data_IF_255846493562
#
_entry.id   IF_255846493562
#
_cell.length_a   1.000
_cell.length_b   1.000
_cell.length_c   1.000
_cell.angle_alpha   90.00
_cell.angle_beta   90.00
_cell.angle_gamma   90.00
#
_symmetry.space_group_name_H-M   'P 1'
#
loop_
_entity.id
_entity.type
_entity.pdbx_description
1 polymer ?
#
# COMPACT_ATOMS: atom_id res chain seq x y z
N UNK A 1 7.25 -41.73 0.52
CA UNK A 1 7.45 -42.36 2.14
C UNK A 1 5.83 -41.79 2.71
N UNK A 2 5.05 -43.03 2.94
CA UNK A 2 3.94 -43.33 3.38
C UNK A 2 4.29 -43.19 4.76
N UNK A 3 3.43 -42.22 5.65
CA UNK A 3 2.61 -42.67 6.95
C UNK A 3 1.36 -42.79 6.98
N UNK A 4 1.52 -44.09 7.26
CA UNK A 4 -0.02 -45.09 7.43
C UNK A 4 -0.49 -44.60 9.16
N UNK A 5 -1.40 -44.65 9.28
CA UNK A 5 -2.29 -44.11 10.60
C UNK A 5 -2.34 -46.01 11.06
N UNK A 6 -2.30 -46.26 12.26
CA UNK A 6 -2.60 -47.36 12.94
C UNK A 6 -2.85 -47.22 14.19
N UNK A 7 -4.66 -47.01 14.55
CA UNK A 7 -5.15 -47.83 15.44
C UNK A 7 -6.40 -48.03 15.84
N UNK A 8 -7.49 -49.02 15.86
CA UNK A 8 -8.56 -48.88 16.49
C UNK A 8 -9.22 -49.17 17.58
N UNK A 9 -10.31 -48.48 17.75
CA UNK A 9 -11.03 -49.17 19.05
C UNK A 9 -11.14 -48.69 20.39
N UNK A 10 -11.90 -47.60 20.47
CA UNK A 10 -13.15 -47.73 21.63
C UNK A 10 -14.14 -46.90 21.96
N UNK A 11 -15.33 -47.10 20.86
CA UNK A 11 -16.58 -46.00 21.30
C UNK A 11 -17.30 -46.60 22.39
N UNK A 12 -17.07 -45.52 23.04
CA UNK A 12 -17.92 -45.16 24.33
C UNK A 12 -19.07 -44.44 24.37
N UNK A 13 -20.22 -44.95 24.63
CA UNK A 13 -21.74 -44.23 24.33
C UNK A 13 -21.80 -43.52 25.50
N UNK A 14 -21.39 -42.71 26.06
CA UNK A 14 -21.86 -41.86 26.89
C UNK A 14 -23.78 -41.33 26.55
N UNK A 15 -24.16 -41.53 27.13
CA UNK A 15 -25.57 -41.29 27.47
C UNK A 15 -25.82 -40.37 28.15
N UNK A 16 -25.79 -38.88 27.86
CA UNK A 16 -26.23 -37.98 29.12
C UNK A 16 -27.31 -37.43 28.98
N UNK A 17 -27.78 -38.00 30.01
CA UNK A 17 -29.60 -37.42 29.61
C UNK A 17 -29.11 -35.31 30.16
N UNK A 18 -29.99 -34.79 29.24
CA UNK A 18 -29.32 -33.64 29.71
C UNK A 18 -30.96 -32.79 29.91
N UNK A 19 -30.81 -32.04 31.39
CA UNK A 19 -32.14 -31.18 32.01
C UNK A 19 -32.09 -30.59 30.02
N UNK A 20 -33.58 -30.42 29.58
CA UNK A 20 -33.96 -29.29 28.88
C UNK A 20 -33.62 -28.41 29.78
N UNK A 21 -32.94 -27.60 29.62
CA UNK A 21 -32.95 -25.87 29.99
C UNK A 21 -33.47 -25.34 28.61
N UNK A 22 -34.79 -24.22 29.22
CA UNK A 22 -35.09 -23.40 28.49
C UNK A 22 -34.23 -21.74 28.36
N UNK A 23 -33.39 -21.75 27.52
CA UNK A 23 -33.04 -20.45 27.42
C UNK A 23 -33.84 -20.04 27.10
N UNK A 24 -33.49 -18.12 27.86
CA UNK A 24 -34.39 -17.07 27.19
C UNK A 24 -33.85 -16.77 25.96
N UNK A 25 -35.00 -16.54 25.14
CA UNK A 25 -34.62 -15.63 23.81
C UNK A 25 -34.11 -14.10 24.56
N UNK A 26 -32.91 -14.52 24.06
CA UNK A 26 -31.88 -13.01 23.86
C UNK A 26 -33.12 -12.21 22.99
N UNK A 27 -34.09 -11.29 24.15
CA UNK A 27 -34.22 -9.89 22.90
C UNK A 27 -33.04 -9.40 21.97
N UNK A 28 -32.20 -9.73 20.63
CA UNK A 28 -31.38 -9.07 20.28
C UNK A 28 -31.76 -7.31 20.39
N UNK A 29 -30.52 -6.49 21.10
CA UNK A 29 -31.16 -4.59 20.93
C UNK A 29 -31.22 -5.04 18.87
N UNK A 30 -31.59 -3.96 19.28
CA UNK A 30 -32.21 -3.73 17.21
C UNK A 30 -30.61 -3.09 17.34
N UNK A 31 -29.53 -3.46 15.88
CA UNK A 31 -28.57 -3.11 15.49
C UNK A 31 -29.21 -1.44 15.54
N UNK A 32 -28.30 -0.45 16.29
CA UNK A 32 -28.23 1.01 15.81
C UNK A 32 -28.17 1.03 14.60
N UNK A 33 -28.83 2.39 13.57
CA UNK A 33 -28.80 2.84 12.56
C UNK A 33 -27.58 2.83 12.14
N UNK A 34 -26.64 2.15 11.33
CA UNK A 34 -25.34 2.40 10.79
C UNK A 34 -25.24 4.02 10.64
N UNK A 35 -24.73 4.57 10.83
CA UNK A 35 -24.56 6.18 11.15
C UNK A 35 -24.35 6.71 9.93
N UNK A 36 -24.78 7.26 8.34
CA UNK A 36 -24.28 7.85 7.33
C UNK A 36 -22.62 8.14 7.66
N UNK A 37 -22.08 7.52 6.81
CA UNK A 37 -20.68 8.15 6.76
C UNK A 37 -20.45 9.53 6.56
N UNK A 38 -19.35 10.61 6.80
CA UNK A 38 -19.36 12.09 7.22
C UNK A 38 -19.60 12.52 5.74
N UNK A 39 -20.13 13.74 5.61
CA UNK A 39 -19.98 14.05 4.40
C UNK A 39 -18.30 15.14 3.98
N UNK A 40 -17.36 15.03 5.48
CA UNK A 40 -16.39 15.27 4.79
C UNK A 40 -14.94 14.61 5.84
N UNK A 41 -13.87 14.18 5.86
CA UNK A 41 -12.77 13.62 6.39
C UNK A 41 -11.61 14.33 6.48
N UNK A 42 -11.07 14.57 7.52
CA UNK A 42 -9.65 14.61 7.82
C UNK A 42 -8.33 14.22 7.20
N UNK A 43 -7.56 13.74 6.49
CA UNK A 43 -6.69 12.89 6.39
C UNK A 43 -5.41 14.22 6.28
N UNK A 44 -4.36 13.65 7.67
CA UNK A 44 -3.56 14.01 7.78
C UNK A 44 -2.19 13.44 7.78
N UNK A 45 -1.36 13.63 6.88
CA UNK A 45 -0.04 13.04 6.54
C UNK A 45 1.34 14.04 6.74
N UNK A 46 2.39 13.59 6.50
CA UNK A 46 3.71 14.78 6.50
C UNK A 46 3.75 14.51 5.21
N UNK A 47 4.03 15.73 4.64
CA UNK A 47 4.87 15.82 3.77
C UNK A 47 6.30 16.25 3.02
N UNK A 48 7.14 15.34 2.93
CA UNK A 48 8.46 15.49 2.19
C UNK A 48 9.13 16.33 0.88
N UNK A 49 9.95 17.10 1.04
CA UNK A 49 10.60 17.95 0.19
C UNK A 49 11.84 17.53 0.19
N UNK A 50 12.32 17.09 -1.56
CA UNK A 50 13.81 16.58 -1.68
C UNK A 50 14.55 17.57 -2.77
N UNK A 51 15.48 17.48 -2.42
CA UNK A 51 16.66 18.38 -3.40
C UNK A 51 17.20 17.30 -4.52
N UNK A 52 16.96 18.06 -5.56
CA UNK A 52 17.41 17.34 -7.14
C UNK A 52 18.99 16.68 -6.82
N UNK A 53 19.11 15.52 -7.07
CA UNK A 53 20.62 14.69 -6.78
C UNK A 53 21.91 15.97 -6.60
N UNK A 54 21.80 16.60 -7.38
CA UNK A 54 23.29 17.14 -8.00
C UNK A 54 23.20 18.46 -7.19
N UNK A 55 22.03 18.86 -6.55
CA UNK A 55 22.23 20.11 -5.73
C UNK A 55 22.87 19.61 -4.51
N UNK A 56 23.82 20.92 -3.90
CA UNK A 56 24.65 20.50 -2.48
C UNK A 56 22.99 20.28 -1.19
N UNK A 57 23.14 18.73 -1.06
CA UNK A 57 22.27 18.24 0.06
C UNK A 57 21.30 17.06 -0.76
N UNK A 58 21.39 16.95 -2.13
CA UNK A 58 20.37 16.33 -2.87
C UNK A 58 20.38 15.42 -2.72
N UNK A 59 18.85 14.43 -2.56
CA UNK A 59 19.20 12.99 -2.43
C UNK A 59 19.04 12.50 -3.85
N UNK A 60 20.01 11.41 -3.33
CA UNK A 60 21.17 10.21 -4.20
C UNK A 60 19.61 9.62 -5.26
N UNK A 61 18.61 9.10 -4.82
CA UNK A 61 17.69 8.53 -5.96
C UNK A 61 16.48 9.14 -6.74
N UNK A 62 16.51 10.75 -5.80
CA UNK A 62 15.33 11.61 -7.21
C UNK A 62 15.96 11.88 -8.45
N UNK A 63 15.02 12.64 -9.16
CA UNK A 63 16.05 12.61 -10.41
C UNK A 63 16.78 12.00 -11.33
N UNK A 64 16.81 10.49 -10.54
CA UNK A 64 18.31 9.98 -11.19
C UNK A 64 17.52 9.16 -12.14
N UNK A 65 18.23 8.56 -13.84
CA UNK A 65 17.66 7.94 -14.36
C UNK A 65 18.25 6.27 -14.17
N UNK A 66 17.00 5.29 -14.15
CA UNK A 66 17.53 3.73 -13.83
C UNK A 66 18.63 3.44 -14.39
N UNK A 67 19.16 2.28 -14.47
CA UNK A 67 20.36 1.51 -15.02
C UNK A 67 20.09 0.98 -16.86
N UNK A 68 18.36 0.61 -17.01
CA UNK A 68 17.49 0.21 -17.88
C UNK A 68 16.79 1.38 -18.42
N UNK A 69 16.64 2.54 -18.05
CA UNK A 69 16.50 3.71 -18.29
C UNK A 69 15.08 3.93 -17.68
N UNK A 70 14.03 4.87 -18.26
CA UNK A 70 12.74 4.88 -17.74
C UNK A 70 11.49 3.89 -17.99
N UNK A 71 11.09 3.74 -16.62
CA UNK A 71 9.68 2.66 -16.97
C UNK A 71 9.10 2.17 -15.75
N UNK A 72 8.54 1.57 -15.56
CA UNK A 72 7.81 0.53 -14.59
C UNK A 72 9.08 -0.06 -13.84
N UNK A 73 9.28 -0.34 -12.55
CA UNK A 73 9.90 -0.91 -11.92
C UNK A 73 9.12 -1.81 -10.56
N UNK A 74 9.75 -3.01 -10.86
CA UNK A 74 8.65 -4.17 -9.66
C UNK A 74 9.84 -4.83 -9.04
N UNK A 75 9.07 -5.15 -7.86
CA UNK A 75 9.96 -6.05 -6.97
C UNK A 75 11.33 -5.38 -6.12
N UNK A 76 11.30 -3.77 -6.26
CA UNK A 76 12.93 -3.19 -5.03
C UNK A 76 12.27 -3.59 -3.98
N UNK A 77 11.06 -3.90 -3.32
CA UNK A 77 10.65 -3.66 -1.92
C UNK A 77 10.34 -5.03 -1.49
N UNK A 78 10.74 -5.19 -0.31
CA UNK A 78 9.89 -6.30 0.87
C UNK A 78 8.85 -6.44 0.76
N UNK A 79 7.82 -7.47 0.66
CA UNK A 79 6.52 -8.07 0.35
C UNK A 79 5.96 -7.37 1.90
N UNK A 80 7.14 -7.15 3.47
CA UNK A 80 6.44 -7.10 4.62
C UNK A 80 6.90 -5.73 4.66
N UNK A 81 5.81 -4.67 5.02
CA UNK A 81 6.78 -3.47 6.01
C UNK A 81 7.64 -3.74 7.08
N UNK A 82 8.77 -3.13 7.30
CA UNK A 82 9.32 -2.81 8.75
C UNK A 82 8.89 -3.02 9.84
N UNK A 83 9.34 -3.31 11.04
CA UNK A 83 9.24 -2.95 12.32
C UNK A 83 8.30 -1.32 13.10
N UNK A 84 8.65 -0.52 11.85
CA UNK A 84 8.22 0.52 11.97
C UNK A 84 7.07 1.10 11.09
N UNK A 85 6.63 -0.21 10.45
CA UNK A 85 5.53 0.01 9.74
C UNK A 85 5.69 0.83 8.04
N UNK A 86 6.94 1.26 7.74
CA UNK A 86 6.94 1.81 6.59
C UNK A 86 7.67 0.44 5.56
N UNK A 87 7.60 1.15 4.18
CA UNK A 87 8.25 0.15 2.98
C UNK A 87 9.79 0.11 3.38
N UNK A 88 10.17 -1.52 2.94
CA UNK A 88 11.71 -1.70 3.00
C UNK A 88 12.00 -1.91 2.11
N UNK A 89 13.35 -1.40 1.67
CA UNK A 89 14.08 -1.51 0.15
C UNK A 89 14.72 -2.55 0.83
N UNK A 90 14.60 -3.56 -0.91
CA UNK A 90 15.75 -5.05 -0.86
C UNK A 90 16.37 -5.24 -2.09
N UNK A 91 16.30 -3.93 -3.15
CA UNK A 91 17.13 -4.27 -4.10
C UNK A 91 16.63 -4.74 -5.11
N UNK A 92 16.96 -5.49 -6.22
CA UNK A 92 17.30 -6.39 -6.90
C UNK A 92 15.61 -6.31 -7.90
N UNK A 93 14.92 -5.45 -8.12
CA UNK A 93 13.49 -5.09 -9.00
C UNK A 93 14.23 -5.50 -10.16
N UNK A 94 13.55 -5.29 -10.84
CA UNK A 94 13.42 -5.73 -12.39
C UNK A 94 12.12 -4.51 -13.52
N UNK A 95 12.69 -4.08 -13.92
CA UNK A 95 11.88 -3.10 -15.19
C UNK A 95 10.87 -4.45 -15.49
N UNK A 96 9.61 -4.13 -15.88
CA UNK A 96 8.97 -4.15 -16.79
C UNK A 96 8.93 -4.25 -18.05
N UNK A 97 8.28 -5.44 -18.98
CA UNK A 97 8.66 -6.02 -20.26
C UNK A 97 7.11 -5.90 -20.83
N UNK A 98 6.10 -6.20 -20.20
CA UNK A 98 4.96 -6.21 -20.47
C UNK A 98 3.96 -6.32 -18.60
N UNK A 99 3.21 -5.76 -19.11
CA UNK A 99 1.92 -6.16 -17.77
C UNK A 99 1.21 -6.96 -17.83
N UNK A 100 1.46 -7.25 -16.67
CA UNK A 100 0.34 -8.77 -16.12
C UNK A 100 -1.22 -8.43 -16.39
N UNK A 101 -2.02 -9.27 -16.32
CA UNK A 101 -3.78 -8.97 -16.14
C UNK A 101 -4.20 -9.63 -15.36
N UNK A 102 -5.15 -9.74 -15.24
CA UNK A 102 -6.38 -10.49 -14.55
C UNK A 102 -6.92 -11.10 -16.15
N UNK A 103 -8.35 -12.00 -16.02
CA UNK A 103 -8.79 -13.06 -17.19
C UNK A 103 -9.52 -11.80 -17.58
N UNK A 104 -9.81 -10.85 -17.04
CA UNK A 104 -10.28 -9.65 -17.55
C UNK A 104 -9.79 -8.98 -18.63
N UNK A 105 -8.63 -9.02 -18.81
CA UNK A 105 -7.81 -8.22 -19.45
C UNK A 105 -6.88 -6.60 -18.16
N UNK A 106 -7.81 -6.86 -17.10
CA UNK A 106 -7.46 -5.40 -16.05
C UNK A 106 -5.65 -5.94 -15.99
N UNK A 107 -5.44 -4.61 -15.70
CA UNK A 107 -3.87 -4.83 -15.27
C UNK A 107 -3.84 -5.58 -13.84
N UNK A 108 -2.78 -6.38 -13.46
CA UNK A 108 -2.63 -6.28 -11.93
C UNK A 108 -1.49 -6.55 -11.57
N UNK A 109 -1.18 -6.50 -10.24
CA UNK A 109 0.22 -6.38 -9.85
C UNK A 109 0.83 -8.09 -10.25
N UNK A 110 2.19 -7.72 -10.34
CA UNK A 110 2.55 -9.52 -10.57
C UNK A 110 2.52 -10.66 -9.52
N UNK A 111 2.51 -9.77 -8.54
CA UNK A 111 2.66 -10.79 -7.34
C UNK A 111 1.39 -11.38 -6.72
N UNK A 112 0.23 -10.96 -7.66
CA UNK A 112 -1.31 -11.07 -7.63
C UNK A 112 -1.62 -12.34 -8.43
N UNK A 113 -0.66 -12.51 -9.52
CA UNK A 113 -0.84 -13.45 -10.36
C UNK A 113 -1.19 -14.95 -10.22
N UNK A 114 -2.18 -15.48 -10.67
CA UNK A 114 -2.32 -16.89 -10.67
C UNK A 114 -3.26 -17.23 -11.69
N UNK A 115 -1.93 -18.11 -12.72
CA UNK A 115 -2.77 -18.73 -13.92
C UNK A 115 -4.71 -19.37 -13.84
N UNK A 116 -4.68 -19.92 -12.02
CA UNK A 116 -5.74 -21.15 -12.50
C UNK A 116 -6.55 -19.69 -12.39
N UNK A 117 -6.46 -18.85 -12.23
CA UNK A 117 -8.05 -17.83 -12.16
C UNK A 117 -8.32 -17.04 -13.75
N UNK A 118 -7.13 -17.67 -14.49
CA UNK A 118 -6.90 -17.55 -15.90
C UNK A 118 -6.42 -15.93 -16.41
N UNK A 119 -5.72 -15.74 -15.30
CA UNK A 119 -4.85 -14.54 -15.35
C UNK A 119 -3.40 -14.97 -16.41
N UNK A 120 -3.38 -13.70 -17.12
CA UNK A 120 -2.29 -13.10 -18.48
C UNK A 120 -0.96 -12.90 -17.42
N UNK A 121 -0.29 -13.78 -17.68
CA UNK A 121 1.21 -13.59 -17.83
C UNK A 121 1.77 -12.11 -18.73
N UNK A 122 2.15 -11.08 -17.64
CA UNK A 122 3.16 -10.06 -18.18
C UNK A 122 4.83 -10.77 -18.30
N UNK A 123 5.79 -10.11 -18.19
CA UNK A 123 7.63 -10.43 -18.87
C UNK A 123 8.56 -8.89 -17.80
N UNK A 124 8.94 -9.47 -17.35
CA UNK A 124 10.73 -9.07 -17.06
C UNK A 124 11.47 -8.19 -18.23
N UNK A 125 12.10 -7.46 -18.30
CA UNK A 125 12.65 -6.64 -19.30
C UNK A 125 14.05 -8.04 -18.63
N UNK A 126 14.59 -8.61 -20.30
CA UNK A 126 15.94 -9.51 -20.32
C UNK A 126 17.13 -8.46 -19.25
N UNK A 127 17.15 -7.28 -19.53
CA UNK A 127 18.01 -6.61 -17.75
C UNK A 127 17.48 -6.41 -16.78
N UNK A 128 17.63 -7.54 -16.30
CA UNK A 128 16.88 -7.41 -15.22
C UNK A 128 16.54 -7.63 -13.85
N UNK A 129 18.08 -6.65 -13.91
CA UNK A 129 18.30 -5.67 -12.02
C UNK A 129 18.82 -4.63 -12.28
N UNK A 130 17.90 -3.56 -11.75
CA UNK A 130 17.65 -2.08 -10.97
C UNK A 130 18.90 -2.02 -10.22
N UNK A 131 19.49 -1.48 -10.35
CA UNK A 131 21.07 -1.40 -9.94
C UNK A 131 21.48 0.31 -9.66
N UNK A 132 20.13 1.01 -10.49
CA UNK A 132 20.01 2.13 -10.76
C UNK A 132 19.23 3.36 -10.01
N UNK A 133 17.98 2.90 -10.01
CA UNK A 133 16.71 3.90 -9.58
C UNK A 133 17.29 4.31 -8.01
N UNK A 134 17.40 3.33 -7.10
CA UNK A 134 17.52 3.66 -5.56
C UNK A 134 18.90 2.92 -5.18
N UNK A 135 19.41 4.00 -4.67
CA UNK A 135 21.34 3.82 -4.63
C UNK A 135 21.11 2.78 -3.40
N UNK A 136 20.49 2.82 -2.25
CA UNK A 136 21.05 2.17 -1.17
C UNK A 136 19.33 2.15 -0.49
N UNK A 137 19.45 0.83 0.65
CA UNK A 137 18.11 1.26 1.81
C UNK A 137 18.15 2.30 2.72
N UNK A 138 19.45 3.03 2.75
CA UNK A 138 19.74 3.99 3.97
C UNK A 138 18.75 5.45 3.22
N UNK A 139 18.77 5.27 1.67
CA UNK A 139 18.61 6.52 0.63
C UNK A 139 17.17 6.38 0.81
N UNK A 140 16.68 5.20 0.40
CA UNK A 140 15.47 4.63 0.40
C UNK A 140 14.62 5.18 1.97
N UNK A 141 14.94 4.29 2.87
CA UNK A 141 14.32 5.03 4.12
C UNK A 141 13.91 6.27 4.38
N UNK A 142 15.01 7.35 4.22
CA UNK A 142 14.68 8.53 4.02
C UNK A 142 13.41 9.06 3.09
N UNK A 143 13.11 8.40 2.45
CA UNK A 143 11.80 8.53 1.37
C UNK A 143 10.18 8.87 2.56
N UNK A 144 10.66 7.90 3.65
CA UNK A 144 9.39 7.44 4.98
C UNK A 144 9.72 8.69 6.19
N UNK A 145 11.31 8.88 6.23
CA UNK A 145 11.65 9.74 7.53
C UNK A 145 12.13 10.47 7.33
N UNK A 146 12.17 11.14 8.58
CA UNK A 146 13.09 13.17 8.13
C UNK A 146 14.60 12.46 8.15
N UNK A 147 15.16 12.69 7.45
CA UNK A 147 16.78 13.25 7.44
C UNK A 147 16.88 14.22 6.86
N UNK A 148 17.77 15.03 7.81
CA UNK A 148 18.30 16.29 7.56
C UNK A 148 19.05 16.43 6.50
N UNK A 149 19.84 15.04 6.63
CA UNK A 149 20.81 15.19 5.20
C UNK A 149 20.39 15.43 3.83
N UNK A 150 18.61 15.32 3.25
CA UNK A 150 18.38 15.22 2.35
C UNK A 150 16.96 15.46 1.88
N UNK A 151 16.11 15.59 3.53
CA UNK A 151 14.69 16.04 3.46
C UNK A 151 14.42 17.21 4.55
N UNK A 152 13.07 17.89 4.33
CA UNK A 152 12.47 18.71 5.21
C UNK A 152 11.09 18.66 5.00
N UNK A 153 10.53 18.15 6.05
CA UNK A 153 9.14 17.91 6.26
C UNK A 153 8.02 18.39 6.86
N UNK A 154 6.88 18.66 6.67
CA UNK A 154 5.49 19.21 7.57
C UNK A 154 4.67 18.33 7.85
N UNK A 155 4.11 18.38 8.51
CA UNK A 155 2.40 17.83 9.09
C UNK A 155 1.55 19.01 7.72
N UNK A 156 0.99 17.86 7.34
CA UNK A 156 -0.73 18.65 6.29
C UNK A 156 -2.03 17.63 6.50
N UNK A 157 -2.73 18.45 6.67
CA UNK A 157 -3.77 18.22 6.40
C UNK A 157 -4.85 18.54 5.28
N UNK A 158 -5.45 17.48 5.01
CA UNK A 158 -6.08 17.88 3.45
C UNK A 158 -7.98 17.28 4.44
N UNK A 159 -8.97 18.17 3.92
CA UNK A 159 -10.57 17.69 3.53
C UNK A 159 -10.77 17.15 2.86
N UNK A 160 -11.12 15.68 2.63
CA UNK A 160 -11.65 15.50 1.72
C UNK A 160 -13.27 15.14 1.98
N UNK A 161 -13.86 15.78 0.85
CA UNK A 161 -15.82 16.03 0.63
C UNK A 161 -16.09 14.79 0.24
N UNK A 162 -16.86 14.16 0.42
CA UNK A 162 -18.02 12.97 0.17
C UNK A 162 -18.73 13.31 -1.03
N UNK A 163 -18.27 12.24 -2.14
CA UNK A 163 -18.62 12.23 -3.41
C UNK A 163 -20.42 11.37 -3.77
N UNK A 164 -21.61 12.33 -4.55
CA UNK A 164 -22.39 10.98 -4.43
C UNK A 164 -22.32 9.66 -4.32
N UNK A 165 -21.34 8.89 -5.15
CA UNK A 165 -20.59 7.73 -5.05
C UNK A 165 -19.86 6.84 -4.18
N UNK A 166 -19.95 7.91 -3.24
CA UNK A 166 -19.59 7.41 -1.54
C UNK A 166 -17.87 7.55 -1.48
N UNK A 167 -17.40 8.12 -2.70
CA UNK A 167 -15.76 8.84 -3.00
C UNK A 167 -15.45 9.58 -1.80
N UNK A 168 -14.35 9.98 -1.38
CA UNK A 168 -14.05 11.14 -0.55
C UNK A 168 -12.55 11.74 -1.77
N UNK A 169 -13.04 12.96 -2.14
CA UNK A 169 -12.22 13.73 -2.90
C UNK A 169 -11.86 15.30 -2.03
N UNK A 170 -10.63 15.01 -2.26
CA UNK A 170 -9.76 16.86 -2.28
C UNK A 170 -9.39 17.17 -3.37
N UNK A 171 -10.06 18.42 -3.78
CA UNK A 171 -9.91 19.06 -5.10
C UNK A 171 -9.26 20.39 -4.77
N UNK A 172 -8.15 20.64 -5.18
CA UNK A 172 -7.15 21.64 -4.99
C UNK A 172 -7.76 22.82 -5.79
N UNK A 173 -8.22 22.60 -6.73
CA UNK A 173 -8.82 24.00 -7.77
C UNK A 173 -9.93 24.37 -6.99
N UNK A 174 -10.64 23.67 -6.42
CA UNK A 174 -11.91 24.50 -5.52
C UNK A 174 -11.67 24.78 -3.95
N UNK A 175 -10.76 23.98 -3.53
CA UNK A 175 -9.79 24.62 -2.03
C UNK A 175 -9.41 25.90 -2.03
N UNK A 176 -9.61 26.71 -0.75
CA UNK A 176 -9.59 28.25 -0.72
C UNK A 176 -7.65 28.32 -0.81
N UNK A 177 -7.33 27.93 -0.10
CA UNK A 177 -5.90 27.80 0.65
C UNK A 177 -4.87 27.26 -0.96
N UNK A 178 -5.47 26.21 -1.55
CA UNK A 178 -4.58 25.54 -2.79
C UNK A 178 -4.76 26.13 -4.03
N UNK A 179 -5.88 26.93 -4.26
CA UNK A 179 -6.31 27.60 -5.50
C UNK A 179 -5.49 28.97 -5.08
N UNK A 180 -5.49 29.90 -3.96
CA UNK A 180 -4.65 30.60 -4.04
C UNK A 180 -3.23 30.55 -4.07
N UNK A 181 -2.81 29.35 -4.24
CA UNK A 181 -1.43 29.17 -4.53
C UNK A 181 -1.14 28.45 -6.09
N UNK A 182 -2.29 28.50 -6.85
CA UNK A 182 -1.92 28.01 -8.10
C UNK A 182 -2.25 26.51 -8.29
N UNK A 183 -2.70 25.77 -7.46
CA UNK A 183 -3.11 24.28 -7.72
C UNK A 183 -2.79 23.55 -6.56
N UNK A 184 -2.58 22.04 -6.73
CA UNK A 184 -2.33 21.14 -5.38
C UNK A 184 -0.83 21.02 -5.45
N UNK A 185 -0.24 21.00 -4.64
CA UNK A 185 1.47 20.79 -3.87
C UNK A 185 2.08 22.76 -3.87
N UNK A 186 1.42 23.44 -2.91
CA UNK A 186 2.62 24.66 -2.95
C UNK A 186 3.27 24.71 -1.61
N UNK A 187 4.30 23.60 -1.26
CA UNK A 187 5.01 23.80 -0.13
C UNK A 187 6.36 24.75 -0.80
N UNK A 188 6.14 25.31 -2.13
CA UNK A 188 7.51 25.68 -2.34
C UNK A 188 7.42 26.70 -2.00
N UNK A 189 8.52 27.58 -1.25
CA UNK A 189 9.08 28.00 -0.20
C UNK A 189 8.19 27.87 1.23
N UNK A 190 7.71 27.13 1.95
CA UNK A 190 6.97 26.52 3.13
C UNK A 190 8.05 26.03 3.61
N UNK A 191 9.25 25.62 3.18
CA UNK A 191 10.09 24.44 3.72
C UNK A 191 11.54 24.79 3.13
#
# INVERSE_FOLDING_TARGET
MLFRNPNPGRLLLVVCVAPLALAPLSSGTPAAPEADPPETITLTGIVRDFKERTKPGGHPDFERQPANGFGHYCNNLQPILGEDKKPVFKGGGFKLGSQWRDSSGRNICWRLYDPSKGDLAGSQSALSTDNGGIQSAASFASWFNDDLSYNVSQALSLELVRQPNGSYVFDSQTDPAYKALGGFFPIENAL
#
